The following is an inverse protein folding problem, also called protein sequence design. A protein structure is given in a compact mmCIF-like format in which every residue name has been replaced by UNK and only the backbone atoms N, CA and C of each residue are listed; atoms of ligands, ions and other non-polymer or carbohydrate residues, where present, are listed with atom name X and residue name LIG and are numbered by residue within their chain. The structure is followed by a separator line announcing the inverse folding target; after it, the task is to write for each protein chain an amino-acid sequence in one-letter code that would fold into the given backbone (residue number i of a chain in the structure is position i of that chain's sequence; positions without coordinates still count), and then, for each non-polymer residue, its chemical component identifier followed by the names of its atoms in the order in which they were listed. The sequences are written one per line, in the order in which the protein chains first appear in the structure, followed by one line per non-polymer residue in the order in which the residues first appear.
data_IF_862637084476
#
_entry.id   IF_862637084476
#
_cell.length_a   1.000
_cell.length_b   1.000
_cell.length_c   1.000
_cell.angle_alpha   90.00
_cell.angle_beta   90.00
_cell.angle_gamma   90.00
#
_symmetry.space_group_name_H-M   'P 1'
#
loop_
_entity.id
_entity.type
_entity.pdbx_description
1 polymer ?
#
# COMPACT_ATOMS: atom_id res chain seq x y z
N UNK A 1 18.19 -6.50 -13.40
CA UNK A 1 17.86 -6.90 -12.25
C UNK A 1 16.76 -7.96 -12.88
N UNK A 2 16.92 -9.34 -12.20
CA UNK A 2 15.66 -9.70 -12.73
C UNK A 2 15.70 -10.46 -11.50
N UNK A 3 14.26 -11.00 -10.52
CA UNK A 3 13.97 -11.20 -9.24
C UNK A 3 13.47 -12.41 -9.53
N UNK A 4 14.55 -13.53 -8.81
CA UNK A 4 14.07 -15.37 -8.52
C UNK A 4 12.68 -15.43 -7.27
N UNK A 5 11.99 -16.54 -7.68
CA UNK A 5 11.05 -16.80 -6.18
C UNK A 5 11.72 -17.06 -4.94
N UNK A 6 12.81 -17.47 -5.20
CA UNK A 6 14.14 -17.52 -4.04
C UNK A 6 13.86 -16.27 -3.23
N UNK A 7 14.43 -15.30 -3.85
CA UNK A 7 14.51 -13.45 -3.44
C UNK A 7 13.28 -13.36 -3.17
N UNK A 8 12.15 -13.34 -3.26
CA UNK A 8 10.43 -12.76 -3.27
C UNK A 8 9.76 -13.20 -2.16
N UNK A 9 10.51 -14.79 -1.87
CA UNK A 9 10.06 -15.69 -0.80
C UNK A 9 9.49 -16.55 -0.77
N UNK A 10 9.22 -17.40 0.13
CA UNK A 10 8.57 -19.05 0.23
C UNK A 10 7.34 -19.06 -0.01
N UNK A 11 6.23 -17.97 -0.03
CA UNK A 11 4.99 -17.92 -0.33
C UNK A 11 4.61 -17.38 -1.46
N UNK A 12 5.58 -17.21 -2.39
CA UNK A 12 5.61 -16.41 -3.82
C UNK A 12 5.82 -17.81 -4.90
N UNK A 13 5.18 -17.36 -5.92
CA UNK A 13 5.47 -17.94 -7.23
C UNK A 13 5.81 -17.47 -8.39
N UNK A 14 6.25 -17.86 -8.99
CA UNK A 14 6.45 -17.18 -10.70
C UNK A 14 5.04 -18.13 -11.83
N UNK A 15 4.45 -17.16 -12.04
CA UNK A 15 2.80 -17.95 -12.87
C UNK A 15 3.36 -17.62 -14.49
N UNK A 16 3.86 -16.46 -14.47
CA UNK A 16 4.25 -15.89 -16.33
C UNK A 16 5.79 -14.97 -16.46
N UNK A 17 6.21 -15.29 -17.35
CA UNK A 17 7.24 -14.66 -17.75
C UNK A 17 7.41 -14.24 -19.29
N UNK A 18 7.43 -12.81 -19.18
CA UNK A 18 7.76 -12.66 -20.79
C UNK A 18 9.17 -11.70 -21.19
N UNK A 19 9.36 -11.51 -22.32
CA UNK A 19 11.00 -10.95 -22.42
C UNK A 19 10.85 -9.96 -21.30
N UNK A 20 10.29 -9.05 -20.82
CA UNK A 20 10.37 -7.51 -19.93
C UNK A 20 9.28 -8.00 -18.68
N UNK A 21 8.29 -8.92 -18.81
CA UNK A 21 7.36 -9.11 -17.61
C UNK A 21 7.41 -10.17 -16.99
N UNK A 22 7.44 -9.99 -16.01
CA UNK A 22 7.34 -10.89 -14.93
C UNK A 22 5.74 -11.08 -13.93
N UNK A 23 5.26 -12.26 -13.68
CA UNK A 23 4.38 -12.38 -12.88
C UNK A 23 4.24 -13.23 -12.30
N UNK A 24 4.27 -12.66 -10.36
CA UNK A 24 4.44 -13.85 -9.11
C UNK A 24 3.00 -13.68 -8.42
N UNK A 25 2.54 -14.69 -8.36
CA UNK A 25 1.58 -14.90 -7.35
C UNK A 25 1.62 -15.07 -5.92
N UNK A 26 1.68 -14.10 -4.75
CA UNK A 26 1.61 -14.47 -3.64
C UNK A 26 0.39 -14.82 -2.70
N UNK A 27 0.59 -15.98 -2.17
CA UNK A 27 -0.71 -16.84 -1.71
C UNK A 27 0.22 -16.76 -0.04
N UNK A 28 -1.26 -16.21 1.12
CA UNK A 28 -0.98 -16.49 2.30
C UNK A 28 -2.16 -17.14 3.12
N UNK A 29 -2.61 -17.06 4.23
CA UNK A 29 -3.46 -17.47 4.94
C UNK A 29 -4.67 -16.82 5.04
N UNK A 30 -4.78 -15.48 4.37
CA UNK A 30 -5.61 -14.24 4.44
C UNK A 30 -6.23 -14.35 3.56
N UNK A 31 -5.65 -14.67 2.24
CA UNK A 31 -5.75 -14.49 0.52
C UNK A 31 -4.87 -14.12 0.01
N UNK A 32 -4.81 -14.26 -1.49
CA UNK A 32 -3.62 -14.15 -2.21
C UNK A 32 -3.43 -12.47 -3.14
N UNK A 33 -2.35 -12.31 -3.84
CA UNK A 33 -2.22 -11.05 -4.56
C UNK A 33 -1.32 -11.83 -6.31
N UNK A 34 -1.39 -10.36 -6.59
CA UNK A 34 -0.07 -10.58 -8.07
C UNK A 34 1.07 -9.45 -7.83
N UNK A 35 2.08 -10.03 -7.77
CA UNK A 35 2.82 -8.72 -8.39
C UNK A 35 3.15 -8.79 -10.12
N UNK A 36 3.62 -7.57 -10.24
CA UNK A 36 3.76 -7.94 -12.02
C UNK A 36 4.54 -6.72 -11.96
N UNK A 37 6.03 -7.23 -12.31
CA UNK A 37 7.13 -6.53 -12.62
C UNK A 37 7.39 -6.69 -14.39
N UNK A 38 8.14 -4.99 -13.92
CA UNK A 38 8.78 -5.03 -15.43
C UNK A 38 9.71 -4.38 -15.25
N UNK A 39 10.77 -4.91 -16.40
CA UNK A 39 12.05 -4.08 -16.44
C UNK A 39 12.28 -3.32 -17.35
N UNK A 40 12.62 -2.18 -16.62
CA UNK A 40 12.52 -0.49 -17.50
C UNK A 40 13.49 -0.54 -18.05
N UNK A 41 14.64 -0.34 -17.96
CA UNK A 41 16.05 -0.57 -17.95
C UNK A 41 17.00 -1.11 -17.16
N UNK A 42 18.54 -1.33 -17.86
CA UNK A 42 18.80 -2.50 -16.69
C UNK A 42 19.13 -1.62 -15.13
N UNK A 43 18.78 -2.47 -14.27
CA UNK A 43 18.94 -2.10 -12.80
C UNK A 43 18.04 -1.06 -12.30
N UNK A 44 16.51 -0.69 -13.14
CA UNK A 44 15.54 -0.10 -13.31
C UNK A 44 14.33 -1.15 -13.29
N UNK A 45 13.55 -0.97 -12.55
CA UNK A 45 12.07 -2.17 -12.50
C UNK A 45 10.92 -1.09 -11.96
N UNK A 46 9.69 -1.65 -12.59
CA UNK A 46 8.34 -0.60 -12.11
C UNK A 46 7.46 -2.39 -11.74
N UNK A 47 7.01 -2.11 -10.65
CA UNK A 47 6.15 -3.45 -10.07
C UNK A 47 4.92 -3.17 -9.34
N UNK A 48 4.19 -3.43 -10.12
CA UNK A 48 2.35 -3.36 -9.64
C UNK A 48 2.46 -4.24 -8.67
N UNK A 49 1.73 -4.22 -8.15
CA UNK A 49 1.32 -4.81 -6.61
C UNK A 49 -0.47 -4.74 -6.45
N UNK A 50 -0.87 -5.90 -6.00
CA UNK A 50 -2.44 -6.06 -6.07
C UNK A 50 -3.12 -7.18 -4.90
N UNK A 51 -2.91 -6.74 -3.98
CA UNK A 51 -3.13 -7.57 -3.27
C UNK A 51 -4.76 -7.40 -2.59
N UNK A 52 -4.88 -9.10 -2.22
CA UNK A 52 -6.10 -9.34 -1.63
C UNK A 52 -6.81 -10.14 -0.42
N UNK A 53 -5.76 -9.58 0.34
CA UNK A 53 -5.43 -10.10 2.00
C UNK A 53 -5.23 -9.15 2.99
N UNK A 54 -5.16 -9.72 4.58
CA UNK A 54 -4.72 -9.13 5.35
C UNK A 54 -3.81 -8.82 5.57
N UNK A 55 -3.18 -9.64 5.62
CA UNK A 55 -1.89 -9.79 5.80
C UNK A 55 -0.82 -10.51 4.49
N UNK A 56 0.57 -10.11 4.34
CA UNK A 56 1.50 -10.96 3.61
C UNK A 56 3.02 -11.01 4.12
N UNK A 57 3.45 -11.97 4.06
CA UNK A 57 4.81 -12.05 4.92
C UNK A 57 5.60 -11.92 3.64
N UNK A 58 7.06 -11.20 3.24
CA UNK A 58 7.93 -10.93 2.59
C UNK A 58 9.20 -11.69 2.89
N UNK A 59 9.71 -12.51 2.18
CA UNK A 59 10.97 -13.33 2.19
C UNK A 59 12.28 -11.88 1.33
N UNK A 60 11.99 -11.13 0.99
CA UNK A 60 12.56 -10.44 0.18
C UNK A 60 13.92 -9.79 0.89
N UNK A 61 15.10 -10.64 0.54
CA UNK A 61 16.13 -9.95 0.88
C UNK A 61 17.33 -9.72 -0.73
N UNK A 62 17.09 -8.38 -1.22
CA UNK A 62 17.52 -8.12 -2.06
C UNK A 62 19.48 -8.30 -1.91
N UNK A 63 20.28 -8.60 -3.07
CA UNK A 63 21.68 -9.28 -2.77
C UNK A 63 22.72 -7.23 -3.39
N UNK A 64 21.81 -6.34 -3.55
CA UNK A 64 22.53 -4.86 -4.08
C UNK A 64 21.58 -4.43 -3.24
N UNK A 65 22.31 -3.02 -3.25
CA UNK A 65 22.04 -1.72 -2.90
C UNK A 65 20.37 -1.30 -3.58
N UNK A 66 19.60 -1.10 -2.92
CA UNK A 66 17.91 -1.16 -3.69
C UNK A 66 17.62 0.50 -3.06
N UNK A 67 17.28 0.96 -4.06
CA UNK A 67 16.49 2.46 -3.65
C UNK A 67 15.28 2.57 -4.54
N UNK A 68 14.14 2.31 -3.72
CA UNK A 68 12.52 2.17 -3.73
C UNK A 68 11.66 3.33 -3.65
N UNK A 69 10.61 3.66 -4.79
CA UNK A 69 9.88 5.11 -4.80
C UNK A 69 8.65 3.98 -4.76
N UNK A 70 7.74 3.84 -3.69
CA UNK A 70 6.39 3.08 -3.59
C UNK A 70 5.03 3.96 -3.64
N UNK A 71 4.01 3.71 -4.36
CA UNK A 71 2.95 4.58 -4.29
C UNK A 71 1.49 3.90 -4.28
N UNK A 72 1.18 4.51 -2.96
CA UNK A 72 -0.19 3.50 -3.08
C UNK A 72 -1.40 4.03 -3.98
N UNK A 73 -1.78 3.20 -4.43
CA UNK A 73 -3.13 3.62 -5.32
C UNK A 73 -4.16 3.91 -4.51
N UNK A 74 -4.66 2.62 -3.93
CA UNK A 74 -5.65 2.04 -3.16
C UNK A 74 -5.10 0.81 -2.11
N UNK A 75 -5.98 1.61 -0.93
CA UNK A 75 -5.86 0.72 0.06
C UNK A 75 -5.12 1.16 1.04
N UNK A 76 -4.02 0.37 2.11
CA UNK A 76 -3.88 1.15 3.22
C UNK A 76 -2.08 -0.29 3.21
N UNK A 77 -1.42 0.45 3.60
CA UNK A 77 -0.58 -0.79 4.63
C UNK A 77 0.11 -0.03 5.81
N UNK A 78 0.30 -0.83 7.06
CA UNK A 78 0.60 -0.55 8.22
C UNK A 78 1.99 -0.57 8.18
N UNK A 79 2.71 0.28 8.60
CA UNK A 79 4.00 -0.34 8.94
C UNK A 79 4.55 0.00 10.43
N UNK A 80 5.06 -0.50 11.25
CA UNK A 80 6.00 -0.57 12.52
C UNK A 80 7.34 0.14 12.35
N UNK A 81 7.01 1.59 12.94
CA UNK A 81 8.19 2.12 13.18
C UNK A 81 8.73 1.40 14.11
N UNK A 82 8.69 1.36 15.25
CA UNK A 82 9.31 0.37 15.80
C UNK A 82 8.64 -0.11 16.80
N UNK A 83 8.72 -0.96 18.10
CA UNK A 83 7.93 -1.99 18.92
C UNK A 83 7.00 -1.65 19.46
N UNK A 84 6.70 -0.11 19.48
CA UNK A 84 5.23 -0.25 20.17
C UNK A 84 4.14 1.10 18.71
N UNK A 85 5.08 1.39 18.23
CA UNK A 85 4.66 2.73 17.13
C UNK A 85 4.39 2.22 16.12
N UNK A 86 3.39 2.68 15.24
CA UNK A 86 2.62 2.42 13.75
C UNK A 86 2.09 3.54 12.82
N UNK A 87 2.77 3.86 11.35
CA UNK A 87 2.34 4.66 10.68
C UNK A 87 1.58 3.84 9.60
N UNK A 88 0.76 4.82 9.10
CA UNK A 88 0.30 4.01 8.37
C UNK A 88 0.61 4.59 6.31
N UNK A 89 0.63 3.91 5.11
CA UNK A 89 0.91 4.69 3.86
C UNK A 89 -0.47 4.24 3.06
N UNK A 90 -1.32 5.67 3.14
CA UNK A 90 -2.62 5.23 2.27
C UNK A 90 -2.80 6.21 1.16
N UNK A 91 -3.97 5.48 0.58
CA UNK A 91 -4.03 5.97 -0.86
C UNK A 91 -3.59 7.26 -1.27
N UNK A 92 -2.90 7.31 -2.05
CA UNK A 92 -2.44 8.67 -2.67
C UNK A 92 -0.88 9.39 -1.97
N UNK A 93 -0.47 8.70 -1.46
CA UNK A 93 0.73 8.49 -0.42
C UNK A 93 2.08 7.95 -1.29
N UNK A 94 3.04 8.60 -1.36
CA UNK A 94 4.66 8.14 -2.10
C UNK A 94 5.38 7.77 -0.83
N UNK A 95 6.14 6.84 -0.61
CA UNK A 95 7.12 6.48 0.23
C UNK A 95 8.71 6.21 -0.71
N UNK A 96 9.42 6.89 -0.20
CA UNK A 96 10.73 6.58 -0.61
C UNK A 96 11.51 5.23 0.43
N UNK A 97 12.10 4.52 0.07
CA UNK A 97 13.13 3.70 1.35
C UNK A 97 14.14 2.80 0.16
N UNK A 98 15.18 2.36 1.13
CA UNK A 98 16.34 1.82 0.66
C UNK A 98 15.67 0.22 1.16
N UNK A 99 15.56 -0.92 0.90
CA UNK A 99 14.56 -1.62 1.72
C UNK A 99 15.85 -1.98 2.24
N UNK A 100 17.00 -1.56 3.29
CA UNK A 100 17.81 -1.96 4.08
C UNK A 100 17.18 -2.92 5.15
N UNK A 101 15.83 -2.09 5.91
CA UNK A 101 15.09 -2.23 7.03
C UNK A 101 14.17 -2.64 6.70
N UNK A 102 13.50 -3.79 5.45
CA UNK A 102 12.52 -4.32 4.66
C UNK A 102 11.74 -5.09 5.70
N UNK A 103 10.16 -4.89 6.22
CA UNK A 103 9.89 -5.27 7.18
C UNK A 103 9.39 -6.97 6.14
N UNK A 104 9.66 -7.93 7.14
CA UNK A 104 8.96 -9.58 6.75
C UNK A 104 8.02 -9.46 6.94
N UNK A 105 6.93 -8.58 7.10
CA UNK A 105 5.16 -8.66 7.39
C UNK A 105 4.81 -7.61 7.16
N UNK A 106 3.74 -7.44 6.39
CA UNK A 106 2.86 -6.57 5.91
C UNK A 106 1.58 -6.60 6.25
N UNK A 107 1.00 -5.55 6.45
CA UNK A 107 -0.58 -5.65 7.09
C UNK A 107 -1.51 -4.98 6.57
N UNK A 108 -2.48 -5.08 5.72
CA UNK A 108 -3.34 -4.36 5.00
C UNK A 108 -4.62 -4.27 6.12
N UNK A 109 -4.95 -2.87 6.21
CA UNK A 109 -6.03 -2.88 7.36
C UNK A 109 -7.24 -3.12 6.61
N UNK A 110 -7.59 -2.53 5.00
CA UNK A 110 -8.77 -2.82 4.41
C UNK A 110 -8.69 -3.84 3.78
N UNK A 111 -7.83 -5.19 4.01
CA UNK A 111 -8.13 -6.44 3.23
C UNK A 111 -7.51 -6.17 1.79
N UNK A 112 -6.88 -5.31 1.38
CA UNK A 112 -6.76 -4.88 -0.07
C UNK A 112 -5.65 -3.85 -0.18
N UNK A 113 -4.56 -3.64 -0.95
CA UNK A 113 -4.08 -2.72 -1.19
C UNK A 113 -3.35 -3.24 -3.05
N UNK A 114 -3.54 -1.96 -3.46
CA UNK A 114 -2.84 -2.07 -4.68
C UNK A 114 -2.06 -0.65 -4.75
N UNK A 115 -1.08 -0.80 -5.32
CA UNK A 115 -0.06 0.34 -5.74
C UNK A 115 1.11 -0.22 -6.77
N UNK A 116 2.10 0.33 -6.98
CA UNK A 116 3.47 0.44 -7.64
C UNK A 116 4.45 0.76 -6.70
N UNK A 117 5.56 0.16 -7.32
CA UNK A 117 7.31 0.07 -6.73
C UNK A 117 8.01 0.35 -7.83
N UNK A 118 8.48 1.61 -7.87
CA UNK A 118 9.94 1.91 -8.69
C UNK A 118 11.06 1.16 -8.10
N UNK A 119 11.61 0.38 -8.53
CA UNK A 119 12.95 0.36 -7.80
C UNK A 119 14.20 0.18 -8.93
N UNK A 120 15.51 0.90 -8.30
CA UNK A 120 16.46 0.87 -8.57
C UNK A 120 17.96 -0.19 -7.65
N UNK A 121 18.43 -0.87 -8.61
CA UNK A 121 20.12 -1.41 -8.49
C UNK A 121 20.83 -0.20 -8.67
N UNK A 122 21.07 0.36 -7.22
CA UNK A 122 21.65 2.14 -7.52
C UNK A 122 22.97 1.74 -8.00
N UNK A 123 23.74 0.43 -8.50
CA UNK A 123 25.21 0.22 -9.30
C UNK A 123 24.62 0.15 -10.60
N UNK A 124 23.86 -0.49 -11.35
CA UNK A 124 23.11 -0.45 -12.60
C UNK A 124 22.54 0.24 -12.79
N UNK A 125 21.66 0.74 -12.16
CA UNK A 125 20.80 2.17 -12.45
C UNK A 125 22.19 3.16 -13.17
N UNK A 126 22.69 3.52 -12.03
CA UNK A 126 23.60 4.83 -12.21
C UNK A 126 24.08 4.73 -13.64
N UNK A 127 25.07 3.58 -14.00
CA UNK A 127 25.74 3.04 -15.43
C UNK A 127 24.71 3.76 -16.61
N UNK A 128 23.57 2.56 -16.04
CA UNK A 128 22.21 2.73 -17.44
C UNK A 128 21.93 3.75 -17.81
N UNK A 129 21.71 5.14 -16.64
CA UNK A 129 20.92 6.21 -17.14
C UNK A 129 21.75 7.02 -17.66
N UNK A 130 23.12 7.35 -17.61
CA UNK A 130 23.85 7.94 -18.43
C UNK A 130 23.69 7.47 -20.45
N UNK A 131 23.12 6.23 -20.63
CA UNK A 131 22.52 5.42 -21.70
C UNK A 131 21.34 5.72 -21.96
N UNK A 132 20.51 6.10 -21.07
CA UNK A 132 19.16 5.80 -21.20
C UNK A 132 18.58 7.52 -22.06
N UNK A 133 19.27 8.40 -21.62
CA UNK A 133 19.16 9.89 -21.74
C UNK A 133 20.08 10.85 -21.85
N UNK A 134 20.69 11.04 -22.98
CA UNK A 134 22.34 11.85 -23.04
C UNK A 134 21.77 12.94 -22.02
N UNK A 135 22.82 13.54 -21.06
CA UNK A 135 22.71 14.78 -20.51
C UNK A 135 21.73 14.53 -19.18
N UNK A 136 21.37 13.08 -18.96
CA UNK A 136 20.79 13.31 -17.31
C UNK A 136 21.26 13.04 -16.28
N UNK A 137 21.64 14.34 -15.43
CA UNK A 137 22.58 14.26 -14.20
C UNK A 137 21.76 13.61 -13.23
N UNK A 138 20.56 13.17 -13.12
CA UNK A 138 20.37 12.77 -11.51
C UNK A 138 21.09 11.73 -11.21
N UNK A 139 21.37 11.86 -9.72
CA UNK A 139 22.25 10.97 -8.78
C UNK A 139 21.60 9.89 -7.67
N UNK A 140 21.02 9.09 -8.30
CA UNK A 140 20.47 8.13 -7.59
C UNK A 140 21.06 7.64 -6.34
N UNK A 141 22.06 7.74 -6.09
CA UNK A 141 23.20 7.78 -4.34
C UNK A 141 22.70 9.29 -3.57
N UNK A 142 22.58 10.22 -4.35
CA UNK A 142 22.61 11.48 -3.77
C UNK A 142 21.10 11.41 -3.04
N UNK A 143 20.24 10.94 -4.34
CA UNK A 143 18.44 10.30 -4.11
C UNK A 143 18.36 9.86 -3.06
N UNK A 144 18.89 8.77 -2.84
CA UNK A 144 18.88 7.81 -1.95
C UNK A 144 19.50 8.41 -0.24
N UNK A 145 20.43 8.98 0.01
CA UNK A 145 20.96 10.03 0.77
C UNK A 145 19.90 10.88 1.53
N UNK A 146 19.68 11.67 0.06
CA UNK A 146 18.54 12.51 0.40
C UNK A 146 17.11 12.37 1.37
N UNK A 147 16.76 11.13 0.67
CA UNK A 147 15.51 11.00 1.08
C UNK A 147 15.40 9.88 2.11
N UNK A 148 16.51 8.99 2.22
CA UNK A 148 16.94 7.67 3.13
C UNK A 148 18.18 8.23 4.40
N UNK A 149 17.77 9.48 4.89
CA UNK A 149 19.04 9.35 5.90
C UNK A 149 19.12 8.25 6.44
N UNK A 150 19.89 7.80 7.67
CA UNK A 150 20.76 6.60 8.08
C UNK A 150 19.30 5.20 8.05
N UNK A 151 19.14 5.03 6.15
CA UNK A 151 17.80 4.03 6.04
C UNK A 151 16.85 4.11 6.40
N UNK A 152 16.17 5.23 7.15
CA UNK A 152 14.95 5.48 7.18
C UNK A 152 13.73 5.88 6.21
N UNK A 153 13.08 5.36 6.17
CA UNK A 153 11.97 5.40 5.22
C UNK A 153 11.39 7.16 5.19
N UNK A 154 10.96 7.34 4.15
CA UNK A 154 10.39 9.10 3.85
C UNK A 154 9.42 8.47 3.13
N UNK A 155 7.61 9.13 3.79
CA UNK A 155 6.64 8.83 3.32
C UNK A 155 6.22 10.27 3.15
N UNK A 156 5.76 10.77 2.17
CA UNK A 156 4.80 11.84 2.23
C UNK A 156 3.11 12.12 1.33
N UNK A 157 2.89 13.16 1.53
CA UNK A 157 1.33 13.18 0.49
C UNK A 157 1.95 13.33 -0.65
N UNK A 158 1.08 12.69 -2.00
CA UNK A 158 1.83 12.81 -2.97
C UNK A 158 0.94 14.27 -3.43
N UNK A 159 1.34 15.54 -3.40
CA UNK A 159 0.93 16.65 -4.53
C UNK A 159 0.78 16.30 -5.74
N UNK A 160 0.05 17.43 -6.51
CA UNK A 160 -1.15 17.25 -7.69
C UNK A 160 0.14 16.68 -8.84
N UNK A 161 1.54 17.55 -8.81
CA UNK A 161 2.66 16.88 -9.56
C UNK A 161 3.03 15.32 -9.80
N UNK A 162 2.87 14.63 -8.44
CA UNK A 162 3.38 13.30 -7.93
C UNK A 162 2.30 12.54 -8.13
N UNK A 163 1.51 12.95 -7.87
CA UNK A 163 -0.41 12.08 -8.55
C UNK A 163 -0.51 12.06 -10.20
N UNK A 164 0.09 13.36 -10.60
CA UNK A 164 -0.19 13.05 -11.76
C UNK A 164 0.84 12.14 -12.52
N UNK A 165 1.96 12.50 -12.00
CA UNK A 165 3.12 11.07 -12.85
C UNK A 165 2.44 9.90 -12.43
N UNK A 166 2.12 9.42 -11.22
CA UNK A 166 1.59 7.93 -10.79
C UNK A 166 0.20 7.91 -11.65
N UNK A 167 -0.36 8.41 -11.46
CA UNK A 167 -2.09 8.31 -12.19
C UNK A 167 -1.51 7.60 -14.29
N UNK A 168 -0.96 8.48 -14.27
CA UNK A 168 -0.63 8.07 -15.58
C UNK A 168 0.12 6.69 -16.03
N UNK A 169 0.54 5.78 -14.96
CA UNK A 169 1.80 5.01 -14.88
C UNK A 169 0.48 3.44 -14.80
N UNK A 170 -0.93 3.80 -14.46
CA UNK A 170 -2.41 2.68 -14.49
C UNK A 170 -2.71 2.25 -15.02
N UNK A 171 -2.72 3.59 -16.27
CA UNK A 171 -3.62 3.01 -17.38
C UNK A 171 -2.66 3.26 -18.91
N UNK A 172 -2.38 2.31 -19.41
CA UNK A 172 -1.34 2.42 -20.34
C UNK A 172 -1.67 1.27 -21.36
N UNK A 173 -1.68 1.51 -22.66
CA UNK A 173 -1.86 0.80 -23.80
C UNK A 173 -0.52 -0.22 -23.55
N UNK A 174 -0.70 -1.45 -23.65
CA UNK A 174 0.38 -2.41 -23.87
C UNK A 174 1.20 -2.00 -24.64
N UNK A 175 1.28 -1.60 -26.38
CA UNK A 175 1.63 -0.88 -27.09
C UNK A 175 3.39 0.16 -26.72
N UNK A 176 2.93 0.51 -26.07
CA UNK A 176 3.31 1.71 -25.60
C UNK A 176 4.17 2.12 -23.80
N UNK A 177 3.83 0.97 -23.04
CA UNK A 177 4.08 0.66 -21.79
C UNK A 177 5.58 1.09 -21.21
N UNK A 178 6.87 -0.19 -21.82
CA UNK A 178 7.76 -0.29 -21.78
C UNK A 178 8.51 1.04 -22.26
N UNK A 179 8.09 1.98 -23.26
CA UNK A 179 8.85 3.44 -23.40
C UNK A 179 8.66 4.57 -22.24
N UNK A 180 6.95 4.17 -22.43
CA UNK A 180 6.15 5.64 -21.53
C UNK A 180 7.06 5.41 -19.84
N UNK A 181 6.95 4.09 -19.33
CA UNK A 181 7.65 3.95 -18.17
C UNK A 181 9.12 4.57 -17.97
N UNK A 182 9.62 4.55 -19.14
CA UNK A 182 11.27 5.31 -19.48
C UNK A 182 10.78 6.62 -19.16
N UNK A 183 10.05 7.01 -19.62
CA UNK A 183 9.64 8.74 -19.72
C UNK A 183 9.47 9.28 -18.14
N UNK A 184 8.36 8.59 -17.73
CA UNK A 184 7.87 8.84 -16.33
C UNK A 184 9.11 8.18 -15.26
N UNK A 185 9.80 7.42 -15.20
CA UNK A 185 10.53 6.95 -14.35
C UNK A 185 11.79 8.08 -14.08
N UNK A 186 11.96 8.93 -15.34
CA UNK A 186 12.91 9.82 -15.40
C UNK A 186 12.21 11.10 -15.32
N UNK A 187 11.22 11.78 -15.35
CA UNK A 187 10.00 12.79 -15.14
C UNK A 187 10.32 12.41 -13.84
N UNK A 188 10.22 11.73 -12.85
CA UNK A 188 9.82 11.41 -11.31
C UNK A 188 11.25 11.51 -10.25
N UNK A 189 12.20 11.13 -11.11
CA UNK A 189 13.67 11.37 -10.67
C UNK A 189 14.18 12.86 -11.11
N UNK A 190 14.05 13.42 -11.93
CA UNK A 190 13.95 15.22 -11.78
C UNK A 190 13.35 15.92 -10.71
N UNK A 191 11.88 15.34 -10.90
CA UNK A 191 11.13 16.11 -9.56
C UNK A 191 11.22 15.74 -8.21
N UNK A 192 12.21 14.34 -7.82
CA UNK A 192 12.42 13.76 -6.74
C UNK A 192 13.82 15.13 -6.14
N UNK A 193 14.34 15.11 -7.51
CA UNK A 193 15.62 15.97 -7.12
C UNK A 193 15.86 17.50 -6.68
N UNK A 194 14.61 17.96 -7.17
CA UNK A 194 14.27 18.97 -6.97
C UNK A 194 12.69 19.66 -5.95
N UNK A 195 12.52 18.51 -5.34
CA UNK A 195 11.90 18.15 -3.68
C UNK A 195 12.54 18.76 -2.87
N UNK A 196 12.19 19.75 -2.14
CA UNK A 196 12.85 20.15 -0.82
C UNK A 196 12.34 18.99 0.39
N UNK A 197 13.34 18.22 0.94
CA UNK A 197 12.93 17.46 2.11
C UNK A 197 12.55 18.03 3.48
N UNK A 198 11.88 18.64 4.46
CA UNK A 198 12.35 19.09 5.42
C UNK A 198 13.15 18.42 6.44
N UNK A 199 14.12 18.98 7.12
CA UNK A 199 14.71 18.27 8.29
C UNK A 199 13.97 17.94 8.97
N UNK A 200 14.25 16.64 9.20
CA UNK A 200 13.24 15.46 10.01
C UNK A 200 12.17 14.85 9.20
N UNK A 201 11.95 14.81 8.42
CA UNK A 201 11.09 14.16 7.51
C UNK A 201 9.67 15.10 7.63
N UNK A 202 8.86 14.28 6.54
CA UNK A 202 7.59 14.87 6.94
C UNK A 202 6.50 13.95 7.82
N UNK A 203 6.54 14.77 9.26
CA UNK A 203 5.83 14.30 10.78
C UNK A 203 4.28 13.78 10.15
N UNK A 204 4.69 11.97 10.23
CA UNK A 204 3.38 11.81 9.89
C UNK A 204 3.15 11.17 11.43
N UNK A 205 1.64 11.36 11.47
CA UNK A 205 1.33 11.05 12.74
C UNK A 205 1.27 9.48 12.98
N UNK A 206 1.77 8.62 14.25
CA UNK A 206 1.92 7.77 14.73
C UNK A 206 0.85 7.25 16.05
N UNK A 207 0.46 5.81 16.25
CA UNK A 207 -0.07 5.52 16.68
C UNK A 207 0.16 4.73 17.42
N UNK A 208 0.17 4.61 18.79
CA UNK A 208 0.75 3.60 19.61
C UNK A 208 -0.04 1.91 19.44
N UNK A 209 0.72 1.10 19.64
CA UNK A 209 0.04 -0.45 19.52
C UNK A 209 -0.75 -0.19 20.40
N UNK A 210 -0.44 0.07 21.98
CA UNK A 210 -2.41 -0.38 22.28
C UNK A 210 -3.52 -0.19 21.83
N UNK A 211 -3.16 1.22 21.68
CA UNK A 211 -4.53 1.93 20.71
C UNK A 211 -4.94 1.49 19.21
N UNK A 212 -3.72 0.84 18.51
CA UNK A 212 -3.95 0.49 17.48
C UNK A 212 -4.93 -1.20 17.35
N UNK A 213 -4.15 -2.01 18.28
CA UNK A 213 -4.73 -3.03 19.28
C UNK A 213 -6.23 -3.01 19.95
N UNK A 214 -6.81 -1.87 20.36
CA UNK A 214 -8.00 -1.71 20.90
C UNK A 214 -9.14 -1.19 19.43
N UNK A 215 -8.67 -0.59 18.06
CA UNK A 215 -9.67 -0.35 17.08
C UNK A 215 -9.76 -1.57 16.42
N UNK A 216 -8.42 -2.07 16.16
CA UNK A 216 -8.65 -4.13 15.91
C UNK A 216 -9.53 -4.55 16.52
N UNK A 217 -9.84 -4.81 17.78
CA UNK A 217 -10.53 -5.52 18.35
C UNK A 217 -12.24 -4.99 17.99
N UNK A 218 -12.36 -3.37 18.48
CA UNK A 218 -13.46 -2.74 17.78
C UNK A 218 -13.82 -3.23 16.50
N UNK A 219 -13.14 -3.27 15.14
CA UNK A 219 -13.25 -3.50 14.09
C UNK A 219 -13.63 -5.08 14.19
N UNK A 220 -13.80 -5.46 14.98
CA UNK A 220 -13.35 -7.38 14.74
C UNK A 220 -14.72 -7.63 15.92
N UNK A 221 -15.20 -6.63 16.51
CA UNK A 221 -16.57 -6.72 17.48
C UNK A 221 -17.82 -6.60 16.45
N UNK A 222 -17.35 -4.97 15.62
CA UNK A 222 -18.73 -4.82 14.46
C UNK A 222 -18.85 -5.49 13.50
N UNK A 223 -17.52 -6.03 12.95
CA UNK A 223 -18.05 -6.88 11.83
C UNK A 223 -18.41 -8.03 12.03
N UNK A 224 -18.32 -8.74 13.49
CA UNK A 224 -18.43 -10.19 13.83
C UNK A 224 -19.96 -10.48 13.65
N UNK A 225 -20.92 -9.45 13.78
CA UNK A 225 -22.41 -9.36 13.85
C UNK A 225 -23.13 -7.67 13.50
N UNK A 226 -23.26 -8.06 12.08
CA UNK A 226 -23.61 -6.79 11.08
C UNK A 226 -25.27 -6.22 11.66
N UNK A 227 -25.91 -7.25 12.03
CA UNK A 227 -27.06 -6.81 12.92
C UNK A 227 -27.21 -5.96 13.88
N UNK A 228 -26.21 -5.54 14.72
CA UNK A 228 -25.75 -4.81 16.09
C UNK A 228 -25.29 -3.47 15.43
N UNK A 229 -25.27 -2.62 16.31
CA UNK A 229 -25.84 -0.82 15.96
C UNK A 229 -24.56 -0.65 17.45
N UNK A 230 -23.84 -0.47 17.49
CA UNK A 230 -23.26 0.62 17.99
C UNK A 230 -23.18 2.23 18.21
N UNK A 231 -23.24 2.47 19.27
CA UNK A 231 -22.76 4.04 19.61
C UNK A 231 -21.17 4.34 19.83
N UNK A 232 -20.29 5.38 19.40
CA UNK A 232 -19.00 5.22 19.55
C UNK A 232 -19.12 5.50 21.21
N UNK A 233 -20.06 6.04 21.62
CA UNK A 233 -19.98 6.16 23.08
C UNK A 233 -19.94 4.58 23.95
N UNK A 234 -20.90 3.74 23.32
CA UNK A 234 -21.02 2.52 23.85
C UNK A 234 -19.53 1.53 23.80
N UNK A 235 -19.10 2.11 22.44
CA UNK A 235 -17.50 1.27 22.49
C UNK A 235 -16.52 2.37 22.95
N UNK A 236 -16.63 3.40 23.47
CA UNK A 236 -15.63 4.27 24.24
C UNK A 236 -15.76 3.43 25.64
N UNK A 237 -16.98 3.50 26.27
CA UNK A 237 -17.05 2.83 27.44
C UNK A 237 -16.52 1.51 27.44
N UNK A 238 -17.06 0.45 26.61
CA UNK A 238 -16.78 -0.73 26.32
C UNK A 238 -15.28 -1.00 26.53
N UNK A 239 -14.53 -0.32 25.92
CA UNK A 239 -12.81 -0.48 25.52
C UNK A 239 -11.94 0.44 26.40
N UNK A 240 -12.66 0.82 27.39
CA UNK A 240 -12.25 1.70 28.22
C UNK A 240 -11.45 2.83 27.04
N UNK A 241 -11.73 3.17 26.06
CA UNK A 241 -10.90 4.13 25.17
C UNK A 241 -11.28 5.32 24.74
N UNK A 242 -10.64 6.51 25.01
CA UNK A 242 -11.80 8.22 25.08
C UNK A 242 -11.94 8.26 23.81
N UNK A 243 -13.24 8.75 23.56
CA UNK A 243 -13.77 8.89 22.58
C UNK A 243 -13.07 9.83 21.02
N UNK A 244 -12.46 10.84 21.83
CA UNK A 244 -11.55 11.62 21.29
C UNK A 244 -10.37 10.33 20.09
N UNK A 245 -9.69 9.84 21.25
CA UNK A 245 -8.53 8.99 20.43
C UNK A 245 -9.29 7.72 19.67
N UNK A 246 -10.43 7.39 20.37
CA UNK A 246 -10.89 6.33 19.58
C UNK A 246 -11.59 6.71 18.74
N UNK A 247 -11.78 7.81 17.99
CA UNK A 247 -12.04 8.49 16.41
C UNK A 247 -10.90 8.97 15.65
N UNK A 248 -9.58 9.23 16.35
CA UNK A 248 -8.55 9.88 14.96
C UNK A 248 -8.45 8.17 15.16
N UNK A 249 -7.51 7.63 16.35
CA UNK A 249 -6.99 6.58 15.95
C UNK A 249 -7.63 5.10 15.39
N UNK A 250 -8.89 5.09 15.10
CA UNK A 250 -9.78 4.33 13.77
C UNK A 250 -9.86 5.12 12.74
N UNK A 251 -9.55 6.36 12.32
CA UNK A 251 -9.52 7.11 10.86
C UNK A 251 -8.40 6.39 10.84
N UNK A 252 -6.74 6.57 11.41
CA UNK A 252 -6.00 6.76 11.50
C UNK A 252 -5.77 5.04 10.55
N UNK A 253 -5.95 4.05 11.10
CA UNK A 253 -6.01 2.97 10.98
C UNK A 253 -6.40 2.64 9.75
N UNK A 254 -8.22 2.38 9.62
CA UNK A 254 -8.75 2.53 8.54
C UNK A 254 -9.24 3.64 7.57
N UNK A 255 -8.76 4.67 7.57
CA UNK A 255 -8.57 5.76 6.34
C UNK A 255 -9.79 6.43 6.51
N UNK A 256 -11.06 5.93 7.77
CA UNK A 256 -12.67 6.57 7.55
C UNK A 256 -12.80 6.70 8.80
N UNK A 257 -14.08 7.31 9.02
CA UNK A 257 -15.05 6.97 10.26
C UNK A 257 -15.34 5.60 10.59
N UNK A 258 -15.68 5.65 11.74
CA UNK A 258 -16.31 4.25 12.18
C UNK A 258 -17.90 3.93 11.24
N UNK A 259 -18.52 4.78 11.44
CA UNK A 259 -19.71 4.69 10.28
C UNK A 259 -19.43 4.38 9.23
N UNK A 260 -18.46 5.44 8.33
CA UNK A 260 -18.39 5.19 6.74
C UNK A 260 -17.67 3.91 6.77
N UNK A 261 -16.65 3.17 7.68
CA UNK A 261 -16.26 2.28 7.77
C UNK A 261 -17.28 0.64 7.52
N UNK A 262 -18.03 0.82 8.77
CA UNK A 262 -19.40 -0.02 9.02
C UNK A 262 -20.64 -0.14 7.57
N UNK A 263 -20.71 1.27 7.31
CA UNK A 263 -21.49 1.60 5.92
C UNK A 263 -21.19 0.28 4.37
N UNK A 264 -20.07 0.87 4.17
CA UNK A 264 -19.33 -0.33 3.50
C UNK A 264 -18.68 -1.11 3.77
N UNK A 265 -18.74 -2.08 5.06
CA UNK A 265 -18.49 -3.47 5.08
C UNK A 265 -19.75 -4.04 4.87
N UNK A 266 -21.29 -3.40 5.89
CA UNK A 266 -22.27 -3.76 5.34
C UNK A 266 -22.97 -3.81 3.95
N UNK A 267 -22.76 -2.40 2.96
CA UNK A 267 -22.71 -3.34 1.75
C UNK A 267 -21.91 -3.92 1.05
N UNK A 268 -20.80 -4.51 1.15
CA UNK A 268 -19.91 -5.27 0.33
C UNK A 268 -20.49 -7.11 0.58
N UNK A 269 -20.94 -6.65 2.58
CA UNK A 269 -21.36 -8.15 2.41
C UNK A 269 -22.74 -8.51 2.25
N UNK A 270 -23.69 -7.31 1.66
CA UNK A 270 -24.74 -7.58 0.90
C UNK A 270 -24.53 -7.83 -0.56
N UNK A 271 -23.41 -7.54 -0.97
CA UNK A 271 -23.59 -7.78 -2.51
C UNK A 271 -22.99 -9.08 -2.59
N UNK A 272 -22.07 -9.62 -1.62
CA UNK A 272 -21.58 -11.31 -1.85
C UNK A 272 -22.83 -11.92 -1.22
N UNK A 273 -24.32 -11.38 -0.53
CA UNK A 273 -25.09 -12.21 -0.18
C UNK A 273 -26.08 -12.22 -1.39
N UNK A 274 -26.37 -11.32 -1.93
CA UNK A 274 -26.62 -11.59 -3.45
C UNK A 274 -26.56 -11.50 -4.27
N UNK A 275 -24.99 -12.28 -4.69
CA UNK A 275 -24.67 -12.90 -5.33
C UNK A 275 -24.85 -14.35 -5.32
N UNK A 276 -24.50 -15.02 -3.95
CA UNK A 276 -24.63 -16.06 -3.69
C UNK A 276 -25.51 -17.22 -3.07
N UNK A 277 -26.93 -16.33 -2.49
CA UNK A 277 -28.17 -16.76 -2.18
C UNK A 277 -29.50 -16.24 -3.03
N UNK A 278 -30.46 -16.76 -2.94
CA UNK A 278 -31.71 -16.55 -3.36
C UNK A 278 -32.56 -15.76 -2.39
N UNK A 279 -31.87 -15.28 -1.55
CA UNK A 279 -32.49 -14.38 -0.47
C UNK A 279 -33.07 -13.15 -0.72
N UNK A 280 -34.48 -12.77 -0.62
CA UNK A 280 -34.92 -11.23 -0.63
C UNK A 280 -34.16 -10.13 -0.53
N UNK A 281 -34.21 -9.12 -1.12
CA UNK A 281 -33.25 -7.73 -0.70
C UNK A 281 -33.95 -7.40 0.34
N UNK A 282 -35.03 -7.55 0.96
CA UNK A 282 -35.70 -7.55 2.39
C UNK A 282 -34.55 -8.49 3.53
N UNK A 283 -34.91 -9.60 2.97
CA UNK A 283 -33.78 -10.53 4.19
C UNK A 283 -32.71 -10.04 4.45
N UNK A 284 -32.05 -9.41 3.14
CA UNK A 284 -30.85 -9.37 3.08
C UNK A 284 -30.16 -7.99 3.73
N UNK A 285 -30.82 -7.29 3.63
CA UNK A 285 -31.68 -5.38 4.45
C UNK A 285 -30.83 -5.96 5.77
N UNK A 286 -31.77 -6.77 6.52
CA UNK A 286 -32.11 -7.02 7.66
C UNK A 286 -30.70 -7.77 8.27
N UNK A 287 -30.33 -8.86 7.20
CA UNK A 287 -29.07 -9.23 7.68
C UNK A 287 -27.60 -8.77 8.03
N UNK A 288 -28.26 -7.23 7.41
CA UNK A 288 -27.03 -6.17 7.43
C UNK A 288 -26.84 -5.37 8.58
N UNK A 289 -27.89 -5.47 8.81
CA UNK A 289 -28.44 -4.33 9.86
C UNK A 289 -29.48 -3.19 9.80
N UNK A 290 -29.71 -3.47 8.66
CA UNK A 290 -31.40 -2.53 7.98
C UNK A 290 -32.35 -2.58 8.31
N UNK A 291 -33.28 -1.73 8.95
CA UNK A 291 -34.46 -2.27 9.78
C UNK A 291 -35.60 -1.48 8.39
N UNK A 292 -34.92 -0.60 7.93
CA UNK A 292 -35.80 -0.10 6.82
C UNK A 292 -35.01 -0.25 5.01
N UNK A 293 -35.18 -1.23 4.59
CA UNK A 293 -35.27 -1.20 3.25
C UNK A 293 -34.70 -0.54 2.35
N UNK A 294 -35.59 0.87 2.27
CA UNK A 294 -35.34 1.69 1.78
C UNK A 294 -34.37 2.96 2.17
N UNK A 295 -33.67 2.35 3.37
CA UNK A 295 -32.21 2.99 3.86
C UNK A 295 -31.11 2.17 3.56
N UNK A 296 -30.98 1.47 2.83
CA UNK A 296 -30.29 0.15 1.87
C UNK A 296 -29.68 0.18 0.92
#
# INVERSE_FOLDING_TARGET
MRFTEQEMGENVREIREDENRTVFHVKGDSGEGLMTLYQVFKGCYLMYNDFHMKECCSGFKPSAQIFCIDHCREGRIEWCVDRNRYIYVESGDMQVNSREQHSSKFLFPLNHYHGLTIGFDIAEAEDSLLHVMEGFSVDIKKLRHKFCPDDHSFIMRAGAQISHIFSELYDLPEQVRLPYFKIKVLELLLFLETLDVPAGGEERPYFYKAQVDKVKEIAALLTGNLENWYTLEELSEQFSFPLTSLKQCFKGVYGCSVAAYMREYRMNAAAVMLKNTQDSVISIAARVGYSNPGKF
#
